data_IF_225496934932
#
_entry.id   IF_225496934932
#
_cell.length_a   1.000
_cell.length_b   1.000
_cell.length_c   1.000
_cell.angle_alpha   90.00
_cell.angle_beta   90.00
_cell.angle_gamma   90.00
#
_symmetry.space_group_name_H-M   'P 1'
#
loop_
_entity.id
_entity.type
_entity.pdbx_description
1 polymer ?
#
# COMPACT_ATOMS: atom_id res chain seq x y z
N UNK A 1 14.86 -13.29 1.88
CA UNK A 1 15.33 -12.67 3.10
C UNK A 1 13.56 -13.38 3.20
N UNK A 2 12.88 -14.27 4.70
CA UNK A 2 12.53 -14.43 4.62
C UNK A 2 11.44 -13.54 5.32
N UNK A 3 10.37 -13.19 5.09
CA UNK A 3 9.09 -12.61 5.77
C UNK A 3 8.85 -13.03 7.28
N UNK A 4 9.00 -11.82 8.14
CA UNK A 4 9.08 -11.94 9.40
C UNK A 4 7.72 -11.01 10.06
N UNK A 5 6.54 -11.83 10.25
CA UNK A 5 5.59 -11.04 10.65
C UNK A 5 5.38 -10.60 12.52
N UNK A 6 6.56 -9.54 12.21
CA UNK A 6 6.80 -8.31 13.05
C UNK A 6 5.57 -7.94 13.93
N UNK A 7 5.32 -7.46 15.35
CA UNK A 7 3.96 -7.07 15.94
C UNK A 7 4.13 -5.47 15.37
N UNK A 8 5.34 -4.90 15.17
CA UNK A 8 5.46 -3.44 14.40
C UNK A 8 4.52 -3.38 13.40
N UNK A 9 5.28 -3.98 12.43
CA UNK A 9 4.59 -4.10 11.09
C UNK A 9 2.80 -4.77 11.18
N UNK A 10 2.66 -5.79 11.32
CA UNK A 10 1.11 -5.83 11.85
C UNK A 10 0.69 -5.04 12.39
N UNK A 11 1.02 -4.09 13.21
CA UNK A 11 0.71 -2.75 14.03
C UNK A 11 0.17 -1.94 12.36
N UNK A 12 0.99 -1.72 11.95
CA UNK A 12 1.41 -0.90 10.71
C UNK A 12 0.34 -1.06 9.42
N UNK A 13 0.22 -2.27 9.28
CA UNK A 13 -1.16 -2.67 8.27
C UNK A 13 -2.14 -2.55 9.13
N UNK A 14 -2.18 -3.22 10.12
CA UNK A 14 -3.64 -3.12 10.45
C UNK A 14 -4.23 -1.26 10.53
N UNK A 15 -3.20 -0.40 11.12
CA UNK A 15 -3.30 1.23 10.80
C UNK A 15 -4.00 1.35 9.16
N UNK A 16 -2.89 0.90 8.50
CA UNK A 16 -3.58 1.58 6.92
C UNK A 16 -4.37 0.69 6.23
N UNK A 17 -4.97 -0.62 7.05
CA UNK A 17 -6.10 -1.14 6.56
C UNK A 17 -7.36 -0.43 7.27
N UNK A 18 -7.58 0.17 7.87
CA UNK A 18 -8.38 0.73 8.68
C UNK A 18 -8.99 2.35 7.80
N UNK A 19 -8.04 2.36 6.49
CA UNK A 19 -8.46 3.66 5.66
C UNK A 19 -9.00 3.10 4.53
N UNK A 20 -10.49 3.73 4.30
CA UNK A 20 -11.01 3.23 2.99
C UNK A 20 -9.82 3.87 1.76
N UNK A 21 -9.89 2.61 0.83
CA UNK A 21 -9.43 2.80 -0.77
C UNK A 21 -9.93 4.03 -1.25
N UNK A 22 -8.91 5.24 -2.08
CA UNK A 22 -9.79 6.29 -2.75
C UNK A 22 -10.22 5.43 -3.95
N UNK A 23 -11.78 5.24 -4.06
CA UNK A 23 -12.25 4.79 -5.83
C UNK A 23 -11.82 6.40 -6.53
N UNK A 24 -11.42 5.73 -8.00
CA UNK A 24 -10.93 6.41 -8.88
C UNK A 24 -11.85 5.96 -10.45
N UNK A 25 -12.68 6.98 -11.04
CA UNK A 25 -13.64 6.64 -11.98
C UNK A 25 -12.30 6.14 -13.42
N UNK A 26 -13.19 5.37 -14.35
CA UNK A 26 -12.40 5.30 -15.66
C UNK A 26 -12.40 7.38 -15.78
N UNK A 27 -13.31 7.62 -15.91
CA UNK A 27 -12.80 9.03 -16.39
C UNK A 27 -12.14 9.89 -16.09
N UNK A 28 -12.00 10.13 -14.85
CA UNK A 28 -10.78 10.87 -14.08
C UNK A 28 -9.08 9.98 -14.35
N UNK A 29 -9.27 8.95 -14.86
CA UNK A 29 -8.18 8.19 -14.89
C UNK A 29 -7.56 8.42 -16.24
N UNK A 30 -8.48 8.55 -17.30
CA UNK A 30 -8.11 8.97 -19.03
C UNK A 30 -7.83 10.43 -18.73
N UNK A 31 -9.19 10.82 -18.06
CA UNK A 31 -8.50 12.73 -18.12
C UNK A 31 -6.87 13.35 -17.74
N UNK A 32 -6.46 12.07 -16.47
CA UNK A 32 -5.27 12.31 -15.50
C UNK A 32 -4.47 11.99 -16.90
N UNK A 33 -4.58 11.46 -17.51
CA UNK A 33 -3.09 10.96 -18.35
C UNK A 33 -3.49 11.55 -19.75
N UNK A 34 -4.41 12.32 -20.08
CA UNK A 34 -4.63 12.71 -21.61
C UNK A 34 -3.43 13.40 -21.75
N UNK A 35 -2.69 14.90 -20.88
CA UNK A 35 -1.74 15.53 -21.13
C UNK A 35 -0.96 15.50 -20.39
N UNK A 36 0.36 14.69 -19.98
CA UNK A 36 0.85 14.78 -19.02
C UNK A 36 2.20 15.71 -18.65
N UNK A 37 2.03 16.14 -17.67
CA UNK A 37 3.19 17.79 -17.25
C UNK A 37 3.81 17.30 -16.07
N UNK A 38 4.77 17.48 -15.43
CA UNK A 38 5.03 18.00 -14.43
C UNK A 38 4.43 17.80 -13.03
N UNK A 39 3.60 19.26 -13.19
CA UNK A 39 2.72 19.33 -12.24
C UNK A 39 1.58 17.99 -12.10
N UNK A 40 1.05 16.98 -12.78
CA UNK A 40 0.35 15.94 -13.25
C UNK A 40 1.29 14.90 -12.38
N UNK A 41 2.55 14.70 -13.21
CA UNK A 41 3.34 13.33 -12.36
C UNK A 41 3.70 14.07 -11.39
N UNK A 42 3.66 15.13 -10.61
CA UNK A 42 3.67 15.43 -9.21
C UNK A 42 2.85 15.14 -8.44
N UNK A 43 1.50 15.12 -8.92
CA UNK A 43 0.04 14.93 -8.19
C UNK A 43 0.02 13.29 -8.10
N UNK A 44 0.18 12.36 -9.54
CA UNK A 44 0.49 11.48 -9.49
C UNK A 44 1.34 10.50 -8.47
N UNK A 45 2.57 11.20 -7.86
CA UNK A 45 3.25 10.21 -7.23
C UNK A 45 3.21 10.97 -5.60
N UNK A 46 2.55 11.82 -5.25
CA UNK A 46 1.72 12.55 -4.36
C UNK A 46 0.50 11.06 -3.85
N UNK A 47 -0.53 11.04 -5.05
CA UNK A 47 -1.62 10.21 -5.12
C UNK A 47 -1.12 8.50 -5.01
N UNK A 48 -0.08 8.88 -5.34
CA UNK A 48 0.22 6.89 -5.34
C UNK A 48 1.12 6.79 -3.84
N UNK A 49 1.77 7.19 -3.81
CA UNK A 49 2.51 7.65 -2.22
C UNK A 49 1.46 7.30 -1.00
N UNK A 50 0.27 8.18 -1.01
CA UNK A 50 -1.03 7.83 0.25
C UNK A 50 -1.35 6.74 -0.25
N UNK A 51 -1.87 5.93 -1.41
CA UNK A 51 -2.60 5.31 -1.82
C UNK A 51 -2.63 3.89 -1.88
N UNK A 52 -0.85 3.75 -2.38
CA UNK A 52 -0.08 2.55 -2.01
C UNK A 52 -0.36 1.73 -0.52
N UNK A 53 0.18 2.16 0.51
CA UNK A 53 -0.02 1.86 1.82
C UNK A 53 -1.49 0.80 1.77
N UNK A 54 -2.06 1.94 1.50
CA UNK A 54 -3.90 1.60 2.01
C UNK A 54 -3.69 0.93 1.19
N UNK A 55 -4.09 0.27 -0.09
CA UNK A 55 -4.05 -0.75 -0.70
C UNK A 55 -3.40 -2.03 -0.29
N UNK A 56 -2.05 -1.82 -0.73
CA UNK A 56 -1.28 -3.10 -0.03
C UNK A 56 -1.68 -3.81 1.93
N UNK A 57 -1.86 -3.17 2.60
CA UNK A 57 -2.32 -3.28 3.87
C UNK A 57 -3.95 -3.87 3.48
N UNK A 58 -4.62 -3.60 2.53
CA UNK A 58 -5.83 -4.40 2.12
C UNK A 58 -5.70 -5.59 1.75
N UNK A 59 -4.68 -6.33 1.05
CA UNK A 59 -4.43 -7.28 0.22
C UNK A 59 -3.63 -8.02 0.71
N UNK A 60 -2.58 -7.72 2.42
CA UNK A 60 -2.10 -8.49 3.30
C UNK A 60 -2.96 -8.98 3.80
N UNK A 61 -3.88 -8.17 4.56
CA UNK A 61 -4.59 -8.25 5.47
C UNK A 61 -5.70 -9.75 5.07
N UNK A 62 -6.29 -9.43 4.19
CA UNK A 62 -7.00 -10.38 2.94
C UNK A 62 -6.28 -11.43 2.64
N UNK A 63 -5.13 -11.83 1.90
CA UNK A 63 -3.65 -12.52 2.29
C UNK A 63 -3.35 -13.47 3.68
N UNK A 64 -3.74 -13.02 5.06
CA UNK A 64 -3.23 -13.38 6.35
C UNK A 64 -5.03 -14.04 6.55
N UNK A 65 -6.03 -13.78 6.28
CA UNK A 65 -7.45 -13.91 6.70
C UNK A 65 -7.77 -14.94 5.61
N UNK A 66 -7.03 -15.08 4.75
CA UNK A 66 -7.28 -16.43 3.93
C UNK A 66 -7.69 -17.77 4.36
N UNK A 67 -8.74 -18.70 4.55
CA UNK A 67 -8.90 -19.84 5.25
C UNK A 67 -8.44 -20.69 4.61
N UNK A 68 -7.83 -22.63 5.05
CA UNK A 68 -7.64 -23.40 4.50
C UNK A 68 -6.10 -23.16 4.32
N UNK A 69 -5.70 -22.45 4.97
CA UNK A 69 -3.84 -22.57 4.90
C UNK A 69 -3.50 -22.08 3.60
N UNK A 70 -4.05 -21.28 2.62
CA UNK A 70 -3.85 -20.83 1.84
C UNK A 70 -2.94 -19.35 1.49
N UNK A 71 -2.85 -18.90 3.16
CA UNK A 71 -1.72 -17.69 3.24
C UNK A 71 -0.50 -18.90 3.50
N UNK A 72 -0.04 -20.06 3.59
CA UNK A 72 1.14 -20.46 3.88
C UNK A 72 1.55 -20.55 2.44
N UNK A 73 0.87 -20.71 1.47
CA UNK A 73 1.04 -21.31 0.44
C UNK A 73 2.64 -19.60 -0.27
N UNK A 74 3.84 -20.48 -1.05
CA UNK A 74 4.72 -19.98 -1.16
C UNK A 74 4.79 -18.74 -2.76
N UNK A 75 3.04 -18.89 -2.78
CA UNK A 75 3.50 -17.65 -3.88
C UNK A 75 2.28 -16.63 -3.00
N UNK A 76 2.09 -16.35 -1.79
CA UNK A 76 1.33 -15.46 -1.33
C UNK A 76 2.40 -14.94 -0.04
N UNK A 77 3.49 -15.86 0.49
CA UNK A 77 4.93 -15.41 1.10
C UNK A 77 5.76 -14.62 0.09
N UNK A 78 5.77 -13.90 -1.30
CA UNK A 78 6.29 -13.72 -1.83
C UNK A 78 5.70 -12.12 -2.46
N UNK A 79 4.84 -12.18 -2.44
CA UNK A 79 3.64 -11.02 -2.11
C UNK A 79 3.53 -9.86 -0.83
N UNK A 80 3.71 -10.73 0.56
CA UNK A 80 4.71 -10.41 1.12
C UNK A 80 5.80 -9.63 1.59
N UNK A 81 6.33 -10.46 1.31
CA UNK A 81 8.01 -10.54 1.19
C UNK A 81 8.16 -9.05 0.53
N UNK A 82 7.85 -8.65 -0.62
CA UNK A 82 7.53 -7.61 -1.76
C UNK A 82 6.84 -6.51 -0.48
N UNK A 83 5.54 -6.78 0.24
CA UNK A 83 5.29 -5.73 1.08
C UNK A 83 6.14 -4.99 2.08
N UNK A 84 6.95 -6.21 2.26
CA UNK A 84 7.71 -5.70 3.52
C UNK A 84 8.95 -4.54 3.34
N UNK A 85 9.11 -4.95 2.13
CA UNK A 85 10.58 -3.27 1.05
C UNK A 85 9.61 -2.48 1.38
N UNK A 86 8.31 -1.98 0.64
CA UNK A 86 8.10 -0.77 0.89
C UNK A 86 8.06 -0.12 2.72
N UNK A 87 7.83 -0.98 3.53
CA UNK A 87 7.77 -0.56 4.92
C UNK A 87 8.86 0.11 5.17
N UNK A 88 9.86 -0.06 4.21
CA UNK A 88 11.39 0.48 4.83
C UNK A 88 11.95 1.44 3.78
N UNK A 89 11.15 2.02 2.92
CA UNK A 89 11.46 2.70 2.32
C UNK A 89 10.78 4.16 2.56
N UNK A 90 11.62 5.13 3.05
CA UNK A 90 11.65 6.48 3.31
C UNK A 90 10.41 7.79 2.90
N UNK A 91 10.06 7.13 2.03
CA UNK A 91 9.03 8.09 0.96
C UNK A 91 7.60 8.15 1.58
N UNK A 92 7.80 7.06 2.43
CA UNK A 92 6.41 6.59 3.50
C UNK A 92 6.27 7.20 4.56
N UNK A 93 7.61 7.75 5.27
CA UNK A 93 7.98 8.40 6.61
C UNK A 93 7.30 9.33 6.55
N UNK A 94 7.04 10.28 5.84
CA UNK A 94 7.82 11.51 5.76
C UNK A 94 6.25 12.42 6.07
N UNK A 95 5.24 11.57 6.36
CA UNK A 95 3.81 12.23 7.60
C UNK A 95 3.09 11.69 8.99
N UNK A 96 4.52 11.16 9.34
CA UNK A 96 4.05 11.06 11.02
C UNK A 96 4.35 12.36 11.95
N UNK A 97 5.06 13.65 11.17
CA UNK A 97 5.85 15.02 12.12
C UNK A 97 4.52 16.06 11.53
N UNK A 98 4.08 16.40 10.59
CA UNK A 98 3.23 17.37 10.23
C UNK A 98 1.56 16.76 10.55
N UNK A 99 1.65 16.65 11.50
CA UNK A 99 -0.53 16.85 11.94
C UNK A 99 -1.06 17.28 13.31
N UNK A 100 -0.37 18.70 13.38
CA UNK A 100 -0.61 19.37 14.27
C UNK A 100 -1.38 20.87 14.11
#
# INVERSE_FOLDING_TARGET
MSWKKTEGLMNTIKHYASFPATGVSLRQMAQFGEKPSTGTLFRASQFLAEELPIRLAHRVQELDELPDGLNEMPSVRKVHDWSSQLSRDPISAKKCENGS
#
